data_IF_973765130002
#
_entry.id   IF_973765130002
#
_cell.length_a   1.000
_cell.length_b   1.000
_cell.length_c   1.000
_cell.angle_alpha   90.00
_cell.angle_beta   90.00
_cell.angle_gamma   90.00
#
_symmetry.space_group_name_H-M   'P 1'
#
loop_
_entity.id
_entity.type
_entity.pdbx_description
1 polymer ?
#
# COMPACT_ATOMS: atom_id res chain seq x y z
N UNK A 1 1.62 -12.93 14.75
CA UNK A 1 0.18 -12.68 14.16
C UNK A 1 0.65 -11.82 12.78
N UNK A 2 0.43 -12.50 11.71
CA UNK A 2 0.74 -12.06 10.00
C UNK A 2 -1.15 -11.73 9.85
N UNK A 3 -0.83 -10.32 9.31
CA UNK A 3 -1.93 -10.12 8.13
C UNK A 3 -2.08 -10.41 6.83
N UNK A 4 -3.37 -10.76 6.44
CA UNK A 4 -3.36 -11.04 4.85
C UNK A 4 -3.22 -9.54 4.35
N UNK A 5 -2.63 -10.07 3.40
CA UNK A 5 -2.63 -8.92 2.55
C UNK A 5 -2.88 -8.75 1.28
N UNK A 6 -4.46 -8.25 0.94
CA UNK A 6 -5.28 -8.69 -0.62
C UNK A 6 -5.08 -7.50 -0.97
N UNK A 7 -4.68 -7.67 -2.51
CA UNK A 7 -4.76 -6.93 -3.69
C UNK A 7 -6.02 -7.11 -4.72
N UNK A 8 -6.70 -6.14 -5.46
CA UNK A 8 -7.19 -6.17 -6.63
C UNK A 8 -6.71 -6.47 -8.05
N UNK A 9 -7.02 -6.67 -8.77
CA UNK A 9 -6.87 -6.76 -10.14
C UNK A 9 -6.22 -5.71 -10.57
N UNK A 10 -6.89 -4.54 -10.43
CA UNK A 10 -6.31 -2.61 -10.86
C UNK A 10 -5.61 -2.65 -9.92
N UNK A 11 -4.95 -2.77 -8.56
CA UNK A 11 -3.91 -2.89 -8.03
C UNK A 11 -2.50 -3.44 -8.59
N UNK A 12 -2.78 -4.19 -8.61
CA UNK A 12 -1.80 -5.30 -9.16
C UNK A 12 -1.27 -4.58 -10.91
N UNK A 13 -2.31 -3.86 -11.71
CA UNK A 13 -2.26 -3.42 -13.10
C UNK A 13 -1.18 -2.06 -12.73
N UNK A 14 -1.77 -1.48 -11.63
CA UNK A 14 -0.70 -0.09 -11.10
C UNK A 14 0.63 -0.39 -10.94
N UNK A 15 0.71 -1.43 -9.88
CA UNK A 15 2.36 -2.08 -9.71
C UNK A 15 2.85 -2.02 -10.97
N UNK A 16 2.39 -3.10 -11.80
CA UNK A 16 2.67 -3.75 -13.16
C UNK A 16 3.33 -2.66 -14.31
N UNK A 17 2.42 -1.40 -14.08
CA UNK A 17 2.64 -0.27 -14.83
C UNK A 17 3.90 0.31 -14.51
N UNK A 18 4.86 0.09 -13.55
CA UNK A 18 6.02 0.68 -12.36
C UNK A 18 7.21 0.10 -13.34
N UNK A 19 7.96 0.75 -13.38
CA UNK A 19 9.78 0.15 -14.10
C UNK A 19 10.28 -0.50 -12.64
N UNK A 20 10.72 -1.94 -13.59
CA UNK A 20 11.01 -2.60 -12.57
C UNK A 20 11.68 -2.66 -10.91
N UNK A 21 12.82 -1.97 -10.88
CA UNK A 21 13.47 -1.02 -9.90
C UNK A 21 12.68 -0.86 -8.42
N UNK A 22 10.87 -0.06 -9.15
CA UNK A 22 10.47 0.76 -8.07
C UNK A 22 9.31 -0.36 -8.17
N UNK A 23 8.73 -1.11 -8.86
CA UNK A 23 7.80 -2.09 -8.79
C UNK A 23 8.09 -3.19 -7.43
N UNK A 24 9.53 -3.58 -7.39
CA UNK A 24 10.63 -4.73 -6.39
C UNK A 24 10.34 -3.61 -5.04
N UNK A 25 10.58 -2.85 -5.20
CA UNK A 25 10.17 -1.66 -4.06
C UNK A 25 8.83 -1.77 -3.14
N UNK A 26 7.94 -1.65 -4.19
CA UNK A 26 7.01 -1.56 -3.25
C UNK A 26 6.43 -3.40 -3.50
N UNK A 27 6.65 -4.20 -4.20
CA UNK A 27 6.74 -5.32 -3.60
C UNK A 27 6.90 -6.00 -2.12
N UNK A 28 8.03 -5.53 -1.92
CA UNK A 28 8.77 -5.56 -0.87
C UNK A 28 8.15 -4.94 0.44
N UNK A 29 7.43 -3.79 0.15
CA UNK A 29 6.82 -2.72 1.40
C UNK A 29 5.48 -3.67 1.26
N UNK A 30 4.65 -4.30 0.62
CA UNK A 30 3.82 -5.04 0.25
C UNK A 30 3.54 -6.41 1.25
N UNK A 31 4.65 -7.05 0.97
CA UNK A 31 4.74 -8.17 2.07
C UNK A 31 5.45 -8.56 3.56
N UNK A 32 6.66 -6.72 3.66
CA UNK A 32 6.27 -6.47 5.23
C UNK A 32 4.93 -6.05 5.55
N UNK A 33 4.17 -5.14 5.16
CA UNK A 33 2.90 -5.05 5.47
C UNK A 33 1.79 -6.13 6.03
N UNK A 34 2.34 -7.63 5.83
CA UNK A 34 1.86 -8.74 6.05
C UNK A 34 2.36 -8.59 7.59
N UNK A 35 3.58 -8.55 8.05
CA UNK A 35 4.35 -8.80 9.78
C UNK A 35 4.20 -7.73 10.26
N UNK A 36 3.97 -6.07 10.00
CA UNK A 36 4.00 -5.02 10.22
C UNK A 36 2.79 -3.95 9.55
N UNK A 37 1.85 -4.16 10.04
CA UNK A 37 1.13 -3.06 8.90
C UNK A 37 1.09 -1.65 9.18
N UNK A 38 1.66 -1.15 10.66
CA UNK A 38 2.07 0.20 10.89
C UNK A 38 3.83 0.43 10.25
N UNK A 39 4.55 0.12 9.58
CA UNK A 39 5.87 0.40 9.77
C UNK A 39 6.30 1.60 9.99
N UNK A 40 7.30 1.74 10.27
CA UNK A 40 7.56 3.19 10.84
C UNK A 40 7.67 4.52 9.79
N UNK A 41 7.60 4.31 8.24
CA UNK A 41 7.60 5.61 6.82
C UNK A 41 5.96 5.01 7.25
N UNK A 42 4.87 4.37 7.57
CA UNK A 42 3.66 5.03 7.27
C UNK A 42 2.68 5.46 8.05
N UNK A 43 1.64 6.77 7.36
CA UNK A 43 1.30 7.60 7.83
C UNK A 43 -0.24 7.55 7.66
N UNK A 44 -0.81 7.40 8.86
CA UNK A 44 -2.65 7.67 8.72
C UNK A 44 -2.60 8.71 8.58
N UNK A 45 -4.03 8.21 7.27
CA UNK A 45 -4.09 9.63 6.63
C UNK A 45 -5.77 9.92 7.36
N UNK A 46 -5.75 11.62 7.61
CA UNK A 46 -6.67 12.34 8.21
C UNK A 46 -8.15 12.45 7.36
N UNK A 47 -8.94 12.16 8.20
CA UNK A 47 -10.56 12.17 7.80
C UNK A 47 -10.62 10.93 7.39
N UNK A 48 -9.89 10.07 7.40
CA UNK A 48 -10.30 8.66 6.62
C UNK A 48 -10.13 7.38 7.78
N UNK A 49 -11.27 6.65 8.16
CA UNK A 49 -11.32 5.13 9.23
C UNK A 49 -10.58 4.22 8.26
N UNK A 50 -9.27 4.42 9.20
CA UNK A 50 -8.02 3.19 8.76
C UNK A 50 -7.56 3.03 7.67
N UNK A 51 -6.97 4.46 7.00
CA UNK A 51 -6.56 3.99 5.94
C UNK A 51 -5.18 4.91 6.36
N UNK A 52 -4.00 4.23 5.77
CA UNK A 52 -2.67 3.81 5.70
C UNK A 52 -1.96 4.58 4.53
N UNK A 53 -0.87 5.20 4.74
CA UNK A 53 0.02 5.39 3.42
C UNK A 53 1.48 5.49 3.73
N UNK A 54 2.47 4.16 3.30
CA UNK A 54 3.34 4.16 3.33
C UNK A 54 4.25 4.47 1.82
N UNK A 55 5.37 5.50 2.11
CA UNK A 55 6.21 5.90 1.12
C UNK A 55 7.61 4.63 1.11
N UNK A 56 7.98 4.17 -0.02
CA UNK A 56 9.20 3.60 -0.49
C UNK A 56 9.65 4.53 -1.41
N UNK A 57 10.68 4.81 -1.70
CA UNK A 57 11.50 5.72 -2.70
C UNK A 57 10.00 6.99 -3.46
N UNK A 58 10.41 7.12 -4.81
CA UNK A 58 8.87 8.12 -4.91
C UNK A 58 7.11 7.88 -4.83
N UNK A 59 7.87 6.25 -5.08
CA UNK A 59 6.26 5.85 -4.84
C UNK A 59 5.63 6.07 -3.56
N UNK A 60 4.16 6.01 -3.79
CA UNK A 60 3.11 5.62 -2.35
C UNK A 60 2.68 4.47 -2.83
N UNK A 61 2.06 3.91 -1.15
CA UNK A 61 1.22 2.58 -1.33
C UNK A 61 -0.02 3.14 0.23
N UNK A 62 -1.38 2.96 -0.87
CA UNK A 62 -2.36 3.59 -0.13
C UNK A 62 -2.99 2.29 0.49
N UNK A 63 -3.27 2.21 1.51
CA UNK A 63 -3.64 0.15 1.98
C UNK A 63 -4.55 1.01 3.41
N UNK A 64 -5.45 -0.07 3.36
CA UNK A 64 -6.57 0.04 4.66
C UNK A 64 -6.26 -1.32 5.49
N UNK A 65 -6.40 -0.79 6.95
CA UNK A 65 -6.02 -1.73 7.88
C UNK A 65 -7.52 -2.39 8.52
N UNK A 66 -7.95 -3.95 9.06
CA UNK A 66 -8.89 -4.25 9.73
C UNK A 66 -7.90 -5.09 10.46
N UNK A 67 -8.17 -4.53 11.56
CA UNK A 67 -7.28 -5.20 12.56
C UNK A 67 -8.77 -6.30 13.41
N UNK A 68 -9.57 -6.26 13.05
CA UNK A 68 -10.68 -7.49 13.76
C UNK A 68 -10.48 -9.08 12.82
N UNK A 69 -9.87 -8.83 11.68
CA UNK A 69 -10.33 -9.87 10.70
C UNK A 69 -8.84 -10.07 10.52
N UNK A 70 -7.87 -9.49 10.95
CA UNK A 70 -6.04 -9.14 10.60
C UNK A 70 -5.54 -9.28 8.85
N UNK A 71 -6.31 -8.09 8.31
CA UNK A 71 -6.37 -7.98 7.02
C UNK A 71 -5.75 -6.68 6.71
N UNK A 72 -4.85 -6.48 5.79
CA UNK A 72 -4.66 -5.12 5.01
C UNK A 72 -5.11 -5.48 3.42
N UNK A 73 -5.63 -4.34 3.39
CA UNK A 73 -6.35 -4.22 1.77
C UNK A 73 -5.32 -3.23 0.94
N UNK A 74 -4.36 -3.47 0.11
CA UNK A 74 -4.02 -2.22 -0.73
C UNK A 74 -5.11 -1.73 -1.82
N UNK A 75 -5.20 0.01 -1.73
CA UNK A 75 -6.29 0.74 -2.40
C UNK A 75 -5.79 1.36 -3.47
N UNK A 76 -4.41 1.70 -3.58
CA UNK A 76 -3.23 2.37 -4.62
C UNK A 76 -2.07 2.04 -4.75
N UNK A 77 -1.21 1.77 -5.57
CA UNK A 77 -0.03 1.63 -5.67
C UNK A 77 0.72 2.18 -6.48
N UNK A 78 1.83 3.67 -6.42
CA UNK A 78 2.04 4.15 -7.88
C UNK A 78 3.23 5.20 -7.12
N UNK A 79 3.88 6.15 -8.17
CA UNK A 79 4.57 7.32 -8.72
C UNK A 79 3.26 8.07 -7.61
N UNK A 80 4.36 9.33 -7.31
CA UNK A 80 3.19 10.16 -6.45
C UNK A 80 1.83 11.03 -7.13
N UNK A 81 1.76 11.33 -8.93
CA UNK A 81 1.12 11.74 -9.63
C UNK A 81 -0.10 10.50 -9.82
N UNK A 82 -0.03 9.53 -9.93
CA UNK A 82 -0.60 8.46 -10.03
C UNK A 82 -1.53 7.81 -8.83
N UNK A 83 -1.20 8.04 -7.67
CA UNK A 83 -2.13 7.65 -6.46
C UNK A 83 -3.00 8.83 -5.96
N UNK A 84 -2.92 10.14 -6.73
CA UNK A 84 -3.55 10.98 -7.09
C UNK A 84 -4.82 11.30 -7.67
N UNK A 85 -4.98 10.79 -9.09
CA UNK A 85 -5.34 11.25 -10.21
C UNK A 85 -6.88 10.92 -9.68
N UNK A 86 -7.27 10.40 -8.63
CA UNK A 86 -8.82 10.10 -8.60
C UNK A 86 -9.25 10.55 -7.53
N UNK A 87 -8.61 11.76 -7.06
CA UNK A 87 -9.25 12.18 -5.75
C UNK A 87 -10.16 13.44 -6.04
#
# INVERSE_FOLDING_TARGET
MNYEVRKTRRVQREIDAIEKRDRLRIEGVIALLAENPRPPKATKLVGQRNRWRVRTGDCRILYEIDDGVLTVLVIRAGHRREVYRDS
#
